data_IF_011486437752
#
_entry.id   IF_011486437752
#
_cell.length_a   1.000
_cell.length_b   1.000
_cell.length_c   1.000
_cell.angle_alpha   90.00
_cell.angle_beta   90.00
_cell.angle_gamma   90.00
#
_symmetry.space_group_name_H-M   'P 1'
#
loop_
_entity.id
_entity.type
_entity.pdbx_description
1 polymer ?
#
# COMPACT_ATOMS: atom_id res chain seq x y z
N UNK A 1 -2.61 -16.40 -4.05
CA UNK A 1 -1.82 -15.94 -3.69
C UNK A 1 -0.92 -17.29 -4.12
N UNK A 2 -0.77 -18.19 -3.23
CA UNK A 2 0.03 -19.88 -3.82
C UNK A 2 -0.75 -19.65 -5.16
N UNK A 3 -1.93 -19.85 -5.53
CA UNK A 3 -2.36 -20.46 -6.67
C UNK A 3 -2.19 -19.74 -7.89
N UNK A 4 -1.81 -18.28 -7.98
CA UNK A 4 -1.24 -18.09 -8.82
C UNK A 4 0.27 -17.47 -8.53
N UNK A 5 0.87 -18.46 -7.75
CA UNK A 5 2.25 -18.04 -7.77
C UNK A 5 3.15 -16.89 -7.35
N UNK A 6 2.82 -15.91 -6.58
CA UNK A 6 2.77 -14.64 -6.64
C UNK A 6 3.77 -14.66 -5.54
N UNK A 7 4.86 -14.39 -4.89
CA UNK A 7 5.93 -14.40 -4.23
C UNK A 7 5.60 -13.36 -2.80
N UNK A 8 5.10 -12.47 -3.13
CA UNK A 8 4.63 -11.03 -2.42
C UNK A 8 3.34 -10.21 -2.91
N UNK A 9 2.45 -9.41 -1.70
CA UNK A 9 1.50 -8.67 -2.27
C UNK A 9 1.79 -7.79 -1.56
N UNK A 10 0.90 -6.45 -1.67
CA UNK A 10 0.93 -5.17 -1.00
C UNK A 10 -0.73 -4.68 -1.13
N UNK A 11 -0.98 -4.76 0.13
CA UNK A 11 -2.50 -3.61 0.00
C UNK A 11 -2.41 -2.12 0.22
N UNK A 12 -3.38 -1.27 -0.27
CA UNK A 12 -3.30 -0.31 -0.35
C UNK A 12 -4.77 0.53 -0.39
N UNK A 13 -5.09 1.53 0.79
CA UNK A 13 -6.76 2.13 -0.14
C UNK A 13 -6.45 2.88 -1.11
N UNK A 14 -7.61 2.75 -2.42
CA UNK A 14 -7.22 3.57 -3.31
C UNK A 14 -7.43 4.72 -3.15
N UNK A 15 -6.48 5.64 -3.09
CA UNK A 15 -6.35 7.01 -3.31
C UNK A 15 -6.49 7.55 -4.01
N UNK A 16 -7.46 8.37 -4.38
CA UNK A 16 -7.78 9.24 -6.02
C UNK A 16 -7.93 10.35 -5.46
N UNK A 17 -6.66 11.14 -6.39
CA UNK A 17 -5.94 11.89 -6.75
C UNK A 17 -7.15 13.61 -7.53
N UNK A 18 -7.43 14.44 -6.63
CA UNK A 18 -7.43 15.24 -7.46
C UNK A 18 -7.22 15.72 -8.91
N UNK A 19 -8.54 15.78 -10.25
CA UNK A 19 -7.98 16.05 -11.36
C UNK A 19 -7.96 14.83 -12.32
N UNK A 20 -7.47 13.71 -11.18
CA UNK A 20 -7.35 12.44 -11.95
C UNK A 20 -8.54 12.72 -12.76
N UNK A 21 -8.66 10.92 -14.09
CA UNK A 21 -9.52 10.71 -14.98
C UNK A 21 -10.72 9.86 -13.72
N UNK A 22 -9.99 9.09 -12.99
CA UNK A 22 -11.07 8.39 -11.93
C UNK A 22 -11.59 9.40 -10.79
N UNK A 23 -11.00 10.51 -10.64
CA UNK A 23 -11.87 11.72 -9.90
C UNK A 23 -13.01 12.20 -10.93
N UNK A 24 -13.04 12.51 -12.00
CA UNK A 24 -13.74 12.85 -12.90
C UNK A 24 -15.12 12.05 -13.43
N UNK A 25 -14.52 10.69 -13.38
CA UNK A 25 -15.44 9.53 -13.27
C UNK A 25 -16.10 10.04 -12.19
N UNK A 26 -15.71 9.39 -11.42
CA UNK A 26 -16.54 9.82 -9.78
C UNK A 26 -17.75 10.78 -9.68
N UNK A 27 -17.20 12.20 -10.35
CA UNK A 27 -17.81 13.42 -10.15
C UNK A 27 -19.44 13.24 -11.02
N UNK A 28 -19.04 12.25 -11.86
CA UNK A 28 -20.39 11.83 -12.87
C UNK A 28 -21.02 11.11 -12.41
N UNK A 29 -20.49 9.45 -11.59
CA UNK A 29 -21.38 9.22 -10.79
C UNK A 29 -20.78 9.05 -9.63
N UNK A 30 -21.85 9.35 -8.21
CA UNK A 30 -20.78 9.24 -7.57
C UNK A 30 -20.72 7.61 -6.36
N UNK A 31 -22.21 6.91 -6.95
CA UNK A 31 -22.22 5.33 -6.49
C UNK A 31 -21.21 4.22 -6.79
N UNK A 32 -20.42 4.64 -7.88
CA UNK A 32 -19.42 4.19 -8.23
C UNK A 32 -18.09 3.57 -7.00
N UNK A 33 -18.06 4.49 -6.40
CA UNK A 33 -17.06 4.82 -5.51
C UNK A 33 -17.20 5.01 -4.13
N UNK A 34 -18.36 4.36 -3.42
CA UNK A 34 -18.30 4.91 -2.15
C UNK A 34 -17.36 3.94 -1.77
N UNK A 35 -16.38 4.80 -0.46
CA UNK A 35 -15.64 4.56 0.55
C UNK A 35 -16.33 3.76 1.62
N UNK A 36 -16.25 2.95 1.86
CA UNK A 36 -16.76 2.19 3.67
C UNK A 36 -15.21 1.90 4.38
N UNK A 37 -15.11 2.20 4.87
CA UNK A 37 -13.62 1.81 5.89
C UNK A 37 -14.16 0.68 6.41
N UNK A 38 -15.03 0.38 7.26
CA UNK A 38 -15.03 -0.78 7.76
C UNK A 38 -15.70 -2.16 6.79
N UNK A 39 -15.87 -1.60 5.71
CA UNK A 39 -16.01 -2.63 4.54
C UNK A 39 -14.09 -3.27 4.45
N UNK A 40 -13.74 -2.01 4.03
CA UNK A 40 -12.05 -2.55 3.90
C UNK A 40 -11.26 -2.94 5.02
N UNK A 41 -11.52 -2.75 5.86
CA UNK A 41 -11.32 -3.26 7.26
C UNK A 41 -11.65 -4.96 7.18
N UNK A 42 -12.64 -5.26 6.85
CA UNK A 42 -12.66 -6.77 6.82
C UNK A 42 -12.45 -7.34 5.67
N UNK A 43 -12.41 -6.93 4.41
CA UNK A 43 -12.02 -7.38 3.16
C UNK A 43 -10.17 -7.59 3.64
N UNK A 44 -9.38 -6.24 4.39
CA UNK A 44 -7.81 -6.42 4.81
C UNK A 44 -7.83 -7.57 5.58
N UNK A 45 -8.38 -7.57 6.66
CA UNK A 45 -8.43 -8.87 7.85
C UNK A 45 -8.77 -10.46 6.95
N UNK A 46 -9.87 -10.62 6.13
CA UNK A 46 -9.60 -11.89 5.42
C UNK A 46 -8.61 -11.74 4.76
N UNK A 47 -8.30 -11.28 3.74
CA UNK A 47 -6.88 -11.47 2.90
C UNK A 47 -5.50 -11.52 4.17
N UNK A 48 -5.29 -10.58 4.79
CA UNK A 48 -3.97 -10.89 5.63
C UNK A 48 -4.49 -12.25 6.30
N UNK A 49 -5.38 -12.89 7.21
CA UNK A 49 -5.39 -14.15 7.59
C UNK A 49 -5.13 -15.51 6.47
N UNK A 50 -5.83 -15.41 5.74
CA UNK A 50 -5.75 -16.30 4.64
C UNK A 50 -4.33 -16.57 4.03
N UNK A 51 -3.47 -15.19 3.39
CA UNK A 51 -2.33 -15.54 3.66
C UNK A 51 -1.01 -16.04 5.10
N UNK A 52 -1.20 -15.47 6.24
CA UNK A 52 -0.53 -16.03 7.14
C UNK A 52 -0.86 -17.52 7.36
N UNK A 53 -2.34 -18.28 7.17
CA UNK A 53 -2.69 -19.53 7.23
C UNK A 53 -2.04 -20.40 6.11
N UNK A 54 -1.21 -19.58 4.91
CA UNK A 54 -0.94 -20.40 3.71
C UNK A 54 1.11 -20.05 4.44
N UNK A 55 1.07 -19.28 5.02
CA UNK A 55 2.63 -19.56 5.28
C UNK A 55 3.25 -18.23 4.95
N UNK A 56 2.80 -16.98 4.33
CA UNK A 56 3.15 -15.74 4.36
C UNK A 56 3.37 -14.97 5.26
N UNK A 57 4.16 -14.50 4.79
CA UNK A 57 4.00 -12.90 7.12
C UNK A 57 3.90 -11.72 6.60
N UNK A 58 4.24 -10.41 6.97
CA UNK A 58 4.03 -9.15 6.73
C UNK A 58 5.33 -9.26 7.01
N UNK A 59 5.81 -8.47 5.95
CA UNK A 59 7.22 -7.86 5.51
C UNK A 59 7.13 -6.56 6.72
N UNK A 60 6.58 -5.52 5.87
CA UNK A 60 6.11 -4.24 6.33
C UNK A 60 5.26 -3.55 5.67
N UNK A 61 4.91 -2.52 6.74
CA UNK A 61 3.63 -1.41 6.35
C UNK A 61 2.43 -2.33 5.56
N UNK A 62 2.25 -2.41 4.65
CA UNK A 62 0.99 -3.36 4.01
C UNK A 62 1.35 -4.36 3.20
N UNK A 63 2.45 -4.67 2.80
CA UNK A 63 3.35 -5.76 2.27
C UNK A 63 3.47 -7.24 2.75
N UNK A 64 3.05 -8.15 2.40
CA UNK A 64 3.32 -9.71 2.34
C UNK A 64 3.72 -10.68 1.49
N UNK A 65 5.09 -11.51 2.56
CA UNK A 65 5.60 -12.15 1.49
C UNK A 65 5.54 -13.86 1.96
N UNK A 66 6.04 -14.51 0.70
CA UNK A 66 6.39 -16.26 1.27
C UNK A 66 7.80 -16.06 1.52
N UNK A 67 8.32 -14.89 1.85
CA UNK A 67 9.78 -15.13 2.30
C UNK A 67 11.13 -15.21 1.10
N UNK A 68 10.53 -14.96 -0.38
CA UNK A 68 11.26 -14.53 -1.51
C UNK A 68 11.19 -13.12 -2.10
N UNK A 69 10.25 -12.26 -1.53
CA UNK A 69 10.63 -10.86 -2.02
C UNK A 69 11.05 -10.16 -0.90
N UNK A 70 12.26 -9.31 -0.85
CA UNK A 70 12.54 -8.89 -0.01
C UNK A 70 12.42 -6.88 0.15
N UNK A 71 11.75 -6.44 0.90
CA UNK A 71 11.87 -4.71 0.72
C UNK A 71 13.16 -3.99 0.28
N UNK A 72 13.20 -3.69 -0.87
CA UNK A 72 14.51 -3.00 -1.42
C UNK A 72 14.47 -1.74 -1.02
N UNK A 73 14.85 -0.76 0.12
CA UNK A 73 14.52 0.87 -0.01
C UNK A 73 15.68 1.35 -1.00
N UNK A 74 15.19 2.50 -1.77
CA UNK A 74 16.03 3.31 -3.19
C UNK A 74 16.76 3.50 -1.42
N UNK A 75 18.71 3.14 -1.83
CA UNK A 75 19.43 4.13 -1.19
C UNK A 75 19.84 5.30 -2.55
N UNK A 76 19.84 6.52 -1.32
CA UNK A 76 19.95 7.46 -2.53
C UNK A 76 21.98 7.30 -1.77
N UNK A 77 22.43 6.76 -3.10
CA UNK A 77 23.85 7.69 -3.24
C UNK A 77 24.37 8.38 -3.67
N UNK A 78 23.41 9.56 -3.51
CA UNK A 78 24.26 11.04 -3.02
C UNK A 78 24.24 11.42 -1.79
N UNK A 79 25.19 11.67 -1.70
CA UNK A 79 25.37 11.66 -0.20
C UNK A 79 24.55 12.44 1.16
N UNK A 80 23.25 13.09 0.72
CA UNK A 80 22.17 13.47 1.17
C UNK A 80 21.82 13.16 2.95
N UNK A 81 22.60 13.00 3.88
CA UNK A 81 22.22 12.07 5.14
C UNK A 81 20.75 12.01 5.44
N UNK A 82 20.17 10.64 5.56
CA UNK A 82 19.05 11.10 6.00
C UNK A 82 18.94 11.32 7.55
N UNK A 83 18.70 12.42 7.85
CA UNK A 83 18.36 13.13 9.40
C UNK A 83 16.86 13.49 9.88
N UNK A 84 15.81 12.99 9.16
CA UNK A 84 14.13 13.09 9.35
C UNK A 84 13.73 11.95 9.03
N UNK A 85 14.00 10.54 9.20
CA UNK A 85 13.15 9.44 8.98
C UNK A 85 13.12 8.65 10.41
N UNK A 86 13.44 9.04 11.42
CA UNK A 86 13.14 8.32 12.57
C UNK A 86 12.34 8.51 13.33
N UNK A 87 10.84 9.69 13.41
CA UNK A 87 9.75 9.57 14.27
C UNK A 87 8.83 9.47 13.85
N UNK A 88 8.38 8.22 13.00
CA UNK A 88 6.71 7.80 12.53
C UNK A 88 6.63 6.19 12.85
N UNK A 89 7.44 5.94 13.54
CA UNK A 89 6.46 4.27 13.98
C UNK A 89 4.78 4.51 13.65
N UNK A 90 4.35 5.69 13.80
CA UNK A 90 2.65 5.98 13.55
C UNK A 90 2.48 6.82 12.90
N UNK A 91 1.92 7.05 12.14
CA UNK A 91 1.38 7.98 11.25
C UNK A 91 2.37 8.60 10.63
N UNK A 92 2.75 8.15 9.07
CA UNK A 92 3.28 9.09 8.11
C UNK A 92 3.14 8.19 6.87
N UNK A 93 2.13 8.46 5.91
CA UNK A 93 1.73 8.02 4.48
C UNK A 93 1.40 9.61 4.37
N UNK A 94 2.56 10.76 3.89
CA UNK A 94 2.52 11.83 2.89
C UNK A 94 3.75 12.52 2.99
N UNK A 95 3.89 12.56 1.48
CA UNK A 95 5.18 13.46 1.26
C UNK A 95 6.26 12.85 0.12
N UNK A 96 6.04 11.43 -1.04
CA UNK A 96 6.47 11.25 -2.35
C UNK A 96 5.52 11.47 -3.31
N UNK A 97 4.93 12.38 -3.33
CA UNK A 97 4.32 13.10 -4.71
C UNK A 97 4.27 14.38 -5.41
N UNK A 98 5.92 15.15 -4.68
CA UNK A 98 6.09 16.24 -5.40
C UNK A 98 7.18 16.17 -6.44
N UNK A 99 7.60 15.04 -6.62
CA UNK A 99 8.92 14.69 -7.88
C UNK A 99 8.67 14.13 -9.21
N UNK A 100 7.29 13.36 -9.26
CA UNK A 100 7.02 13.38 -10.82
C UNK A 100 6.02 13.65 -11.46
N UNK A 101 6.36 15.47 -11.35
CA UNK A 101 5.42 16.05 -12.89
C UNK A 101 6.63 16.93 -13.48
#
# INVERSE_FOLDING_TARGET
>A
MAEIGADSASFYSLMIYDGSNISKEREKDKSVYIYNLARDEKLHNLFYSRCIEKGYKLLELTKITNGRDRYKYIRNNNGLKIYYLLELEQVVIFKILELII
#
